data_IF_075607236197
#
_entry.id   IF_075607236197
#
_cell.length_a   1.000
_cell.length_b   1.000
_cell.length_c   1.000
_cell.angle_alpha   90.00
_cell.angle_beta   90.00
_cell.angle_gamma   90.00
#
_symmetry.space_group_name_H-M   'P 1'
#
loop_
_entity.id
_entity.type
_entity.pdbx_description
1 polymer ?
#
# COMPACT_ATOMS: atom_id res chain seq x y z
N UNK A 1 24.94 5.40 -0.40
CA UNK A 1 23.22 4.94 -0.05
C UNK A 1 22.86 3.95 0.82
N UNK A 2 21.43 4.22 0.72
CA UNK A 2 20.81 3.72 1.72
C UNK A 2 19.88 3.00 0.83
N UNK A 3 19.66 1.49 1.00
CA UNK A 3 18.00 0.96 0.48
C UNK A 3 17.45 -0.13 1.45
N UNK A 4 16.90 -0.11 1.92
CA UNK A 4 16.28 -1.06 2.97
C UNK A 4 16.13 -2.74 2.67
N UNK A 5 16.42 -2.87 3.69
CA UNK A 5 16.15 -4.67 3.56
C UNK A 5 15.04 -4.98 3.36
N UNK A 6 14.88 -6.38 3.16
CA UNK A 6 13.36 -7.47 2.97
C UNK A 6 12.94 -6.79 4.89
N UNK A 7 13.67 -7.32 5.47
CA UNK A 7 13.09 -7.31 7.07
C UNK A 7 12.67 -6.03 7.27
N UNK A 8 13.36 -5.40 7.21
CA UNK A 8 13.19 -3.49 7.49
C UNK A 8 11.37 -3.57 6.50
N UNK A 9 11.28 -3.46 5.31
CA UNK A 9 10.13 -3.52 4.35
C UNK A 9 9.03 -4.21 5.23
N UNK A 10 9.44 -5.62 5.40
CA UNK A 10 8.50 -6.67 5.60
C UNK A 10 7.93 -6.44 7.43
N UNK A 11 8.60 -5.72 7.83
CA UNK A 11 8.39 -5.77 9.14
C UNK A 11 7.38 -5.23 10.06
N UNK A 12 6.50 -5.58 11.13
CA UNK A 12 5.75 -4.99 11.63
C UNK A 12 5.81 -3.94 12.57
N UNK A 13 4.61 -3.02 11.82
CA UNK A 13 4.46 -1.48 12.45
C UNK A 13 4.09 -0.99 13.66
N UNK A 14 4.31 0.34 14.27
CA UNK A 14 3.35 0.69 15.73
C UNK A 14 2.22 0.95 15.04
N UNK A 15 1.20 1.52 15.90
CA UNK A 15 0.19 2.00 15.70
C UNK A 15 0.12 3.51 15.10
N UNK A 16 1.28 4.25 15.71
CA UNK A 16 1.71 5.79 14.65
C UNK A 16 1.89 5.45 13.25
N UNK A 17 2.69 4.41 12.49
CA UNK A 17 3.29 4.29 11.35
C UNK A 17 2.29 3.12 10.33
N UNK A 18 1.33 2.87 11.13
CA UNK A 18 0.14 1.55 10.30
C UNK A 18 -0.19 2.74 9.55
N UNK A 19 -1.44 1.93 8.04
CA UNK A 19 -2.25 2.65 7.31
C UNK A 19 -3.62 2.15 7.67
N UNK A 20 -3.86 3.71 7.85
CA UNK A 20 -5.76 3.54 8.17
C UNK A 20 -6.41 4.37 6.85
N UNK A 21 -7.47 3.43 7.01
CA UNK A 21 -7.90 3.20 5.43
C UNK A 21 -9.56 4.29 5.70
N UNK A 22 -9.84 5.11 5.01
CA UNK A 22 -10.52 6.19 5.40
C UNK A 22 -11.65 6.21 3.56
N UNK A 23 -12.81 6.64 3.71
CA UNK A 23 -12.87 7.07 2.33
C UNK A 23 -13.13 8.26 2.03
N UNK A 24 -13.25 9.19 2.82
CA UNK A 24 -13.23 10.35 2.58
C UNK A 24 -12.38 11.24 4.05
N UNK A 25 -12.05 12.53 3.74
CA UNK A 25 -11.86 13.09 5.27
C UNK A 25 -12.62 12.95 6.12
N UNK A 26 -12.19 12.49 7.27
CA UNK A 26 -12.53 12.06 8.72
C UNK A 26 -13.47 10.73 8.60
N UNK A 27 -13.81 9.85 7.34
CA UNK A 27 -14.64 8.97 7.35
C UNK A 27 -13.70 7.34 7.30
N UNK A 28 -13.72 7.06 8.71
CA UNK A 28 -12.52 6.21 9.02
C UNK A 28 -13.23 4.86 8.90
N UNK A 29 -12.81 3.73 7.93
CA UNK A 29 -13.43 2.15 7.76
C UNK A 29 -13.31 1.41 8.76
N UNK A 30 -12.66 1.43 9.50
CA UNK A 30 -12.15 0.57 10.95
C UNK A 30 -10.61 -0.19 10.41
N UNK A 31 -10.78 0.03 8.98
CA UNK A 31 -9.46 -1.27 8.57
C UNK A 31 -7.79 -0.46 8.51
N UNK A 32 -7.15 -1.30 8.99
CA UNK A 32 -5.49 -0.71 9.89
C UNK A 32 -4.69 -1.87 8.70
N UNK A 33 -4.07 -1.34 8.16
CA UNK A 33 -2.61 -2.31 8.25
C UNK A 33 -1.82 -2.29 9.03
N UNK A 34 -1.07 -2.68 9.73
CA UNK A 34 0.22 -2.50 10.33
C UNK A 34 1.29 -3.53 9.41
N UNK A 35 1.81 -3.67 8.51
CA UNK A 35 2.50 -4.53 7.92
C UNK A 35 2.24 -4.47 6.14
N UNK A 36 3.01 -4.35 5.91
CA UNK A 36 2.65 -4.86 4.21
C UNK A 36 1.78 -5.96 3.67
N UNK A 37 2.51 -6.75 4.29
CA UNK A 37 1.66 -8.12 4.13
C UNK A 37 0.07 -8.09 4.39
N UNK A 38 -0.24 -6.92 5.66
CA UNK A 38 -1.71 -6.99 6.03
C UNK A 38 -2.21 -5.91 5.07
N UNK A 39 -1.58 -5.04 4.62
CA UNK A 39 -1.65 -4.07 3.52
C UNK A 39 -2.17 -4.69 2.74
N UNK A 40 -1.99 -5.91 1.67
CA UNK A 40 -1.75 -6.91 0.67
C UNK A 40 -3.45 -7.05 0.81
N UNK A 41 -3.64 -8.11 2.32
CA UNK A 41 -5.03 -8.26 2.48
C UNK A 41 -6.15 -7.15 2.67
N UNK A 42 -5.69 -5.92 3.34
CA UNK A 42 -6.63 -4.99 3.16
C UNK A 42 -7.64 -4.63 2.21
N UNK A 43 -6.25 -4.47 0.86
CA UNK A 43 -6.94 -4.21 -0.35
C UNK A 43 -7.90 -4.60 -0.93
N UNK A 44 -8.31 -6.12 -0.57
CA UNK A 44 -8.97 -6.82 -1.06
C UNK A 44 -10.13 -7.02 0.47
N UNK A 45 -10.09 -6.54 0.82
CA UNK A 45 -11.51 -6.01 2.35
C UNK A 45 -11.82 -4.95 1.95
N UNK A 46 -11.50 -3.73 1.85
CA UNK A 46 -12.03 -2.75 2.17
C UNK A 46 -12.80 -2.04 0.71
N UNK A 47 -13.87 -1.42 0.56
CA UNK A 47 -14.57 -0.47 -0.48
C UNK A 47 -13.45 -0.05 -1.05
N UNK A 48 -13.89 -0.43 -2.67
CA UNK A 48 -12.70 0.16 -3.80
C UNK A 48 -13.31 1.73 -3.53
N UNK A 49 -14.44 2.43 -3.05
CA UNK A 49 -14.00 3.90 -2.86
C UNK A 49 -13.11 4.62 -1.82
N UNK A 50 -12.23 3.88 -0.77
CA UNK A 50 -11.42 4.10 -0.25
C UNK A 50 -9.63 3.82 -0.59
N UNK A 51 -10.01 3.10 -1.98
CA UNK A 51 -8.71 2.54 -2.28
C UNK A 51 -8.43 3.49 -3.57
N UNK A 52 -9.89 4.44 -4.05
CA UNK A 52 -9.69 5.41 -5.11
C UNK A 52 -9.62 6.72 -4.44
N UNK A 53 -9.81 7.11 -3.18
CA UNK A 53 -9.20 8.04 -1.89
C UNK A 53 -8.11 8.11 -2.09
N UNK A 54 -7.06 6.57 -1.38
CA UNK A 54 -6.13 6.81 -1.13
C UNK A 54 -5.24 6.95 -2.41
N UNK A 55 -5.29 6.48 -3.77
CA UNK A 55 -4.49 6.07 -4.85
C UNK A 55 -4.26 7.55 -5.24
N UNK A 56 -5.26 8.10 -5.48
CA UNK A 56 -5.51 9.34 -6.01
C UNK A 56 -4.73 10.55 -5.40
N UNK A 57 -5.19 11.00 -4.25
CA UNK A 57 -4.54 11.56 -3.15
C UNK A 57 -2.60 11.26 -2.78
N UNK A 58 -2.38 10.18 -3.40
CA UNK A 58 -1.48 9.84 -3.23
C UNK A 58 -0.98 9.25 -2.16
N UNK A 59 -1.75 8.98 -1.08
CA UNK A 59 -1.49 8.09 0.19
C UNK A 59 -0.62 7.29 0.61
N UNK A 60 -1.11 5.59 -0.57
CA UNK A 60 -0.51 4.60 -0.86
C UNK A 60 1.03 5.07 -0.96
N UNK A 61 1.37 5.44 -1.97
CA UNK A 61 2.88 5.70 -2.24
C UNK A 61 4.00 6.39 -1.27
N UNK A 62 3.08 7.42 -0.56
CA UNK A 62 3.66 8.42 -0.04
C UNK A 62 4.20 7.68 1.77
N UNK A 63 3.19 6.60 2.00
CA UNK A 63 3.35 5.86 3.10
C UNK A 63 4.44 4.74 3.06
N UNK A 64 4.01 3.77 1.74
CA UNK A 64 5.35 3.09 1.06
C UNK A 64 6.37 3.58 1.18
N UNK A 65 6.40 4.61 0.78
CA UNK A 65 8.25 5.66 0.56
C UNK A 65 8.56 5.94 1.75
N UNK A 66 7.50 6.57 2.85
CA UNK A 66 8.59 7.55 3.86
C UNK A 66 8.89 6.26 4.97
N UNK A 67 7.40 4.91 5.15
CA UNK A 67 7.38 4.57 6.31
C UNK A 67 7.65 3.10 6.07
N UNK A 68 7.67 2.42 4.63
CA UNK A 68 7.79 1.17 5.23
C UNK A 68 9.05 1.65 4.42
N UNK A 69 9.57 2.14 3.25
CA UNK A 69 11.16 2.85 2.96
C UNK A 69 11.12 1.83 1.96
N UNK A 70 10.41 1.47 0.78
CA UNK A 70 9.85 0.55 0.06
C UNK A 70 10.03 1.69 -1.47
N UNK A 71 11.01 2.13 -1.76
CA UNK A 71 10.95 2.94 -3.04
C UNK A 71 10.39 2.69 -4.71
N UNK A 72 11.03 1.58 -4.65
CA UNK A 72 10.79 -0.01 -5.67
C UNK A 72 9.51 0.20 -5.67
N UNK A 73 8.09 -0.05 -4.39
CA UNK A 73 6.90 -0.20 -4.54
C UNK A 73 6.12 1.28 -4.57
N UNK A 74 6.84 1.93 -3.90
CA UNK A 74 6.42 3.44 -4.27
C UNK A 74 6.06 3.78 -6.03
N UNK A 75 7.13 3.14 -6.30
CA UNK A 75 7.42 4.21 -7.71
C UNK A 75 6.06 3.13 -8.86
N UNK A 76 6.14 1.91 -8.20
CA UNK A 76 4.83 1.12 -8.98
C UNK A 76 3.30 1.71 -8.53
N UNK A 77 3.43 1.87 -7.68
CA UNK A 77 2.43 2.32 -7.28
C UNK A 77 1.74 3.62 -7.70
N UNK A 78 3.01 4.10 -7.95
CA UNK A 78 2.73 5.89 -8.57
C UNK A 78 2.30 5.54 -9.91
N UNK A 79 2.74 4.49 -10.83
CA UNK A 79 2.46 3.71 -12.25
C UNK A 79 0.98 3.55 -12.54
N UNK A 80 0.65 2.64 -11.26
CA UNK A 80 -0.81 2.73 -11.18
C UNK A 80 -1.47 3.68 -11.23
N UNK A 81 -1.30 4.75 -10.25
CA UNK A 81 -2.12 6.17 -10.40
C UNK A 81 -2.37 6.54 -11.33
N UNK A 82 -1.25 6.59 -12.05
CA UNK A 82 -0.86 7.08 -13.55
C UNK A 82 -1.67 6.80 -15.02
N UNK A 83 -2.25 5.52 -13.94
CA UNK A 83 -3.24 4.86 -15.51
C UNK A 83 -4.49 5.14 -15.48
N UNK A 84 -4.50 6.31 -14.32
CA UNK A 84 -6.34 6.26 -13.91
C UNK A 84 -7.47 5.02 -14.11
N UNK A 85 -6.94 4.22 -12.91
CA UNK A 85 -7.63 3.16 -13.09
C UNK A 85 -8.77 3.36 -12.19
N UNK A 86 -10.01 3.05 -12.32
CA UNK A 86 -11.00 3.29 -11.45
C UNK A 86 -11.71 1.89 -11.46
N UNK A 87 -13.01 1.53 -10.00
CA UNK A 87 -13.48 0.71 -9.99
C UNK A 87 -12.54 -0.52 -9.84
N UNK A 88 -13.30 -2.04 -9.89
CA UNK A 88 -12.75 -3.17 -9.59
C UNK A 88 -11.15 -3.10 -10.37
N UNK A 89 -10.71 -2.76 -11.38
CA UNK A 89 -9.36 -1.85 -12.24
C UNK A 89 -8.78 -1.58 -10.71
N UNK A 90 -9.00 -0.96 -9.69
CA UNK A 90 -7.82 -0.39 -8.98
C UNK A 90 -7.59 -1.46 -8.23
N UNK A 91 -8.34 -2.27 -7.55
CA UNK A 91 -8.26 -2.93 -6.68
C UNK A 91 -7.50 -4.29 -6.92
N UNK A 92 -7.51 -4.41 -8.19
CA UNK A 92 -6.86 -5.63 -9.02
C UNK A 92 -5.49 -4.64 -9.18
N UNK A 93 -5.10 -3.68 -9.67
CA UNK A 93 -3.76 -3.20 -10.17
C UNK A 93 -3.20 -3.14 -8.87
N UNK A 94 -3.57 -2.59 -7.76
CA UNK A 94 -2.76 -2.54 -6.25
C UNK A 94 -2.75 -4.04 -5.93
N UNK A 95 -3.30 -4.67 -6.13
CA UNK A 95 -3.20 -5.85 -5.61
C UNK A 95 -2.29 -6.47 -6.61
N UNK A 96 -2.21 -6.82 -7.55
CA UNK A 96 -1.08 -7.09 -8.04
C UNK A 96 0.36 -6.40 -7.74
N UNK A 97 0.43 -5.37 -7.74
CA UNK A 97 1.39 -4.28 -7.49
C UNK A 97 2.10 -4.68 -6.06
N UNK A 98 0.88 -4.74 -4.84
CA UNK A 98 1.65 -5.15 -4.09
C UNK A 98 1.99 -6.84 -3.91
N UNK A 99 1.26 -7.58 -4.30
CA UNK A 99 1.59 -8.93 -3.84
C UNK A 99 2.63 -9.27 -4.64
N UNK A 100 2.77 -9.10 -5.66
CA UNK A 100 4.35 -9.04 -6.39
C UNK A 100 5.52 -8.57 -5.93
N UNK A 101 5.07 -7.83 -5.06
CA UNK A 101 6.40 -6.49 -4.40
C UNK A 101 6.72 -8.01 -3.29
N UNK A 102 5.48 -8.59 -2.62
CA UNK A 102 5.33 -9.46 -1.18
C UNK A 102 6.78 -10.36 -1.64
N UNK A 103 6.23 -10.61 -2.85
CA UNK A 103 6.51 -12.20 -3.56
C UNK A 103 8.19 -12.27 -3.47
N UNK A 104 8.49 -11.34 -4.41
CA UNK A 104 10.13 -10.39 -4.71
C UNK A 104 10.85 -10.40 -3.05
N UNK A 105 10.05 -9.27 -2.02
CA UNK A 105 10.52 -9.42 -0.86
C UNK A 105 11.05 -10.29 0.07
N UNK A 106 9.53 -11.43 0.01
CA UNK A 106 9.84 -13.09 0.71
C UNK A 106 11.08 -13.95 0.36
N UNK A 107 10.98 -14.12 -0.71
CA UNK A 107 12.39 -14.74 -2.04
C UNK A 107 13.53 -14.18 -1.91
N UNK A 108 13.74 -13.02 -1.50
CA UNK A 108 14.90 -12.48 -0.89
C UNK A 108 15.24 -12.55 0.54
N UNK A 109 14.66 -12.77 1.81
CA UNK A 109 14.70 -13.03 2.49
C UNK A 109 14.80 -14.43 3.08
#
# INVERSE_FOLDING_TARGET
MHYSSSKHILRNLSRENAFYFFTSIGNYTGHIAFSLKEFAQKINEVKIVSLEFHLYRGDFEKWIDEVLEDKILAKRVNAVKLLEPFGNSVRDQLFFAVSKRLEELENIA
#
